data_IF_268607826116
#
_entry.id   IF_268607826116
#
_cell.length_a   1.000
_cell.length_b   1.000
_cell.length_c   1.000
_cell.angle_alpha   90.00
_cell.angle_beta   90.00
_cell.angle_gamma   90.00
#
_symmetry.space_group_name_H-M   'P 1'
#
loop_
_entity.id
_entity.type
_entity.pdbx_description
1 polymer ?
#
# COMPACT_ATOMS: atom_id res chain seq x y z
N UNK A 1 -12.88 -1.73 12.59
CA UNK A 1 -12.05 -0.59 12.53
C UNK A 1 -10.98 -0.10 13.53
N UNK A 2 -11.36 -0.54 15.17
CA UNK A 2 -10.54 -0.52 15.93
C UNK A 2 -9.12 -1.57 16.08
N UNK A 3 -9.43 -2.59 15.20
CA UNK A 3 -8.35 -3.72 15.42
C UNK A 3 -7.41 -3.32 14.20
N UNK A 4 -8.17 -2.32 12.82
CA UNK A 4 -7.06 -2.45 11.70
C UNK A 4 -5.90 -0.88 12.39
N UNK A 5 -6.67 0.16 13.18
CA UNK A 5 -5.75 1.23 13.74
C UNK A 5 -5.02 0.35 15.10
N UNK A 6 -4.98 -0.56 15.22
CA UNK A 6 -3.60 -1.28 16.08
C UNK A 6 -2.75 -1.57 15.81
N UNK A 7 -3.02 -1.98 13.89
CA UNK A 7 -2.15 -2.71 12.74
C UNK A 7 -0.68 -1.93 12.82
N UNK A 8 0.36 -1.52 12.94
CA UNK A 8 1.37 -0.36 12.88
C UNK A 8 1.64 -0.36 11.64
N UNK A 9 1.79 1.17 10.73
CA UNK A 9 2.01 1.25 9.59
C UNK A 9 1.05 0.96 8.63
N UNK A 10 -0.24 0.64 9.17
CA UNK A 10 -0.99 -0.23 8.19
C UNK A 10 -1.64 0.79 6.96
N UNK A 11 -1.57 2.42 7.10
CA UNK A 11 -1.53 3.07 6.29
C UNK A 11 0.05 4.07 5.62
N UNK A 12 0.53 4.21 4.41
CA UNK A 12 1.86 4.01 3.93
C UNK A 12 1.72 5.51 3.65
N UNK A 13 0.52 6.05 3.30
CA UNK A 13 0.56 7.77 2.85
C UNK A 13 0.92 8.58 4.20
N UNK A 14 1.79 9.40 3.61
CA UNK A 14 2.18 10.05 5.18
C UNK A 14 1.34 11.17 5.18
N UNK A 15 -0.35 11.63 4.64
CA UNK A 15 -0.94 12.14 5.08
C UNK A 15 -2.57 11.84 4.81
N UNK A 16 -2.71 10.14 4.56
CA UNK A 16 -3.79 9.90 4.46
C UNK A 16 -4.64 9.54 5.73
N UNK A 17 -5.81 9.84 5.92
CA UNK A 17 -6.43 9.60 6.99
C UNK A 17 -7.72 8.20 6.65
N UNK A 18 -7.84 7.51 7.42
CA UNK A 18 -8.88 6.69 7.13
C UNK A 18 -10.05 7.27 6.68
N UNK A 19 -11.02 7.16 5.40
CA UNK A 19 -12.65 7.34 5.30
C UNK A 19 -13.17 7.03 6.87
N UNK A 20 -14.24 7.65 7.00
CA UNK A 20 -14.67 7.40 8.43
C UNK A 20 -16.20 6.40 8.21
N UNK A 21 -15.44 5.13 8.30
CA UNK A 21 -16.50 4.00 7.56
C UNK A 21 -15.82 2.53 8.86
N UNK A 22 -17.32 2.05 9.00
CA UNK A 22 -17.05 1.24 10.30
C UNK A 22 -16.13 -0.05 10.36
N UNK A 23 -16.41 -0.35 8.98
CA UNK A 23 -15.39 -1.76 8.15
C UNK A 23 -14.00 -1.23 6.96
N UNK A 24 -12.88 -1.46 7.73
CA UNK A 24 -11.40 -1.31 6.88
C UNK A 24 -11.60 -2.47 6.25
N UNK A 25 -10.99 -2.46 5.15
CA UNK A 25 -10.79 -3.65 4.49
C UNK A 25 -8.99 -3.67 4.40
N UNK A 26 -7.95 -5.01 4.86
CA UNK A 26 -7.31 -5.29 4.88
C UNK A 26 -6.38 -6.03 3.48
N UNK A 27 -5.03 -5.70 3.24
CA UNK A 27 -4.66 -6.45 2.20
C UNK A 27 -3.52 -6.50 2.86
N UNK A 28 -3.04 -8.32 2.54
CA UNK A 28 -1.82 -8.52 3.51
C UNK A 28 -0.80 -9.26 2.23
N UNK A 29 -0.18 -8.88 1.87
CA UNK A 29 1.05 -10.04 1.30
C UNK A 29 2.04 -10.42 2.36
N UNK A 30 1.59 -11.76 2.45
CA UNK A 30 2.77 -12.64 3.76
C UNK A 30 3.94 -12.15 3.36
N UNK A 31 4.63 -11.94 4.46
CA UNK A 31 6.17 -11.52 4.54
C UNK A 31 6.80 -10.58 3.74
N UNK A 32 5.54 -9.76 2.96
CA UNK A 32 6.30 -8.27 2.45
C UNK A 32 5.68 -7.15 2.98
N UNK A 33 3.69 -7.12 3.23
CA UNK A 33 3.29 -5.83 3.47
C UNK A 33 2.02 -5.96 3.89
N UNK A 34 1.21 -5.13 4.72
CA UNK A 34 0.12 -4.99 5.24
C UNK A 34 -0.52 -3.86 5.35
N UNK A 35 -1.58 -3.58 4.32
CA UNK A 35 -2.21 -2.04 4.37
C UNK A 35 -3.85 -2.26 4.09
N UNK A 36 -4.58 -0.91 4.49
CA UNK A 36 -5.70 -0.67 4.59
C UNK A 36 -5.78 -0.71 2.87
N UNK A 37 -6.29 -1.05 1.95
CA UNK A 37 -6.35 -0.95 0.43
C UNK A 37 -8.10 -1.51 -0.18
N UNK A 38 -8.58 -0.37 -0.39
CA UNK A 38 -10.05 -0.63 -0.93
C UNK A 38 -10.11 -1.46 -2.51
N UNK A 39 -8.33 -1.11 -3.42
CA UNK A 39 -8.24 -1.15 -5.00
C UNK A 39 -9.05 -2.60 -5.07
N UNK A 40 -9.00 -3.18 -6.18
CA UNK A 40 -9.43 -4.43 -6.89
C UNK A 40 -7.08 -4.66 -7.05
N UNK A 41 -7.27 -6.83 -6.30
CA UNK A 41 -6.14 -7.42 -6.62
C UNK A 41 -6.43 -8.36 -7.51
N UNK A 42 -5.36 -9.09 -7.50
CA UNK A 42 -4.83 -10.48 -7.78
C UNK A 42 -5.24 -10.97 -6.90
N UNK A 43 -5.08 -12.42 -7.61
CA UNK A 43 -5.82 -13.66 -6.55
C UNK A 43 -3.86 -13.98 -5.69
N UNK A 44 -3.00 -14.13 -6.67
CA UNK A 44 -1.76 -14.63 -6.36
C UNK A 44 -0.71 -13.50 -6.90
N UNK A 45 0.49 -13.43 -6.41
CA UNK A 45 1.35 -12.65 -6.60
C UNK A 45 2.10 -13.18 -8.50
N UNK A 46 1.78 -14.27 -8.77
CA UNK A 46 2.47 -14.89 -9.93
C UNK A 46 2.12 -14.10 -10.82
N UNK A 47 0.69 -13.73 -10.75
CA UNK A 47 0.08 -12.81 -11.79
C UNK A 47 -0.06 -11.52 -12.34
N UNK A 48 1.24 -10.73 -11.49
CA UNK A 48 1.64 -9.75 -11.63
C UNK A 48 2.57 -9.50 -12.94
N UNK A 49 3.55 -10.83 -13.01
CA UNK A 49 4.41 -11.01 -13.73
C UNK A 49 5.92 -10.73 -13.25
N UNK A 50 6.78 -9.84 -14.41
CA UNK A 50 8.01 -9.91 -13.87
C UNK A 50 7.48 -8.07 -13.63
N UNK A 51 8.34 -7.60 -13.01
CA UNK A 51 8.82 -5.95 -13.10
C UNK A 51 9.53 -5.40 -13.55
N UNK A 52 10.42 -4.30 -14.60
CA UNK A 52 11.03 -3.78 -14.91
C UNK A 52 10.73 -2.25 -14.81
N UNK A 53 12.15 -1.84 -14.06
CA UNK A 53 12.38 -0.56 -13.49
C UNK A 53 12.59 0.39 -15.12
N UNK A 54 11.78 1.63 -15.79
CA UNK A 54 11.74 1.98 -16.41
C UNK A 54 12.14 3.36 -16.16
N UNK A 55 12.28 4.19 -15.59
CA UNK A 55 12.80 5.11 -14.94
C UNK A 55 12.65 5.71 -13.55
N UNK A 56 13.44 6.62 -12.57
CA UNK A 56 13.88 7.02 -11.46
C UNK A 56 13.50 8.48 -11.83
N UNK A 57 12.99 9.48 -11.24
CA UNK A 57 13.24 11.00 -11.12
C UNK A 57 12.78 11.23 -9.95
N UNK A 58 13.90 12.01 -9.74
CA UNK A 58 14.09 13.48 -8.66
C UNK A 58 12.83 14.07 -8.05
N UNK A 59 12.19 13.98 -6.87
CA UNK A 59 11.58 15.03 -6.79
C UNK A 59 11.72 15.91 -5.42
N UNK A 60 12.55 16.07 -4.84
CA UNK A 60 13.20 16.54 -4.05
C UNK A 60 13.75 16.00 -3.29
N UNK A 61 14.32 16.58 -1.88
CA UNK A 61 15.22 15.87 -1.03
C UNK A 61 14.90 14.43 -0.51
N UNK A 62 13.77 14.39 -0.15
CA UNK A 62 12.90 13.03 0.51
C UNK A 62 12.34 12.38 -0.53
N UNK A 63 12.00 13.13 -2.00
CA UNK A 63 11.14 12.31 -2.41
C UNK A 63 11.33 11.62 -3.88
N UNK A 64 11.44 10.62 -4.42
CA UNK A 64 11.91 9.90 -5.56
C UNK A 64 10.79 9.43 -6.15
N UNK A 65 10.37 9.49 -7.31
CA UNK A 65 9.23 8.92 -8.48
C UNK A 65 9.84 7.87 -9.05
N UNK A 66 9.16 6.47 -8.77
CA UNK A 66 9.92 5.25 -9.70
C UNK A 66 8.61 5.20 -10.60
N UNK A 67 8.88 5.05 -12.02
CA UNK A 67 7.89 4.46 -13.09
C UNK A 67 8.13 3.17 -13.29
#
# INVERSE_FOLDING_TARGET
>A
REEALKIPNVTKMAKASFPDVPLLRIVEIVGVDKQADGGTHVKNLKEVGQIELLKTENKGKNNRRVY
#
